data_IF_617008014623
#
_entry.id   IF_617008014623
#
_cell.length_a   1.000
_cell.length_b   1.000
_cell.length_c   1.000
_cell.angle_alpha   90.00
_cell.angle_beta   90.00
_cell.angle_gamma   90.00
#
_symmetry.space_group_name_H-M   'P 1'
#
loop_
_entity.id
_entity.type
_entity.pdbx_description
1 polymer ?
#
# COMPACT_ATOMS: atom_id res chain seq x y z
N UNK A 1 -8.22 19.40 -0.78
CA UNK A 1 -7.27 19.14 0.65
C UNK A 1 -6.52 17.67 0.24
N UNK A 2 -5.47 17.88 0.52
CA UNK A 2 -3.75 17.34 0.01
C UNK A 2 -3.67 15.81 1.17
N UNK A 3 -3.96 14.64 0.66
CA UNK A 3 -3.32 13.89 1.67
C UNK A 3 -2.00 13.17 0.83
N UNK A 4 -1.11 13.66 1.95
CA UNK A 4 0.14 12.81 2.03
C UNK A 4 0.31 11.56 2.35
N UNK A 5 0.84 10.71 1.75
CA UNK A 5 0.70 9.08 1.69
C UNK A 5 2.33 8.86 2.14
N UNK A 6 3.16 8.15 3.16
CA UNK A 6 4.28 7.55 2.77
C UNK A 6 4.21 6.05 3.30
N UNK A 7 4.57 5.44 2.20
CA UNK A 7 4.14 3.79 2.30
C UNK A 7 6.21 3.42 3.24
N UNK A 8 6.26 2.98 3.97
CA UNK A 8 7.62 3.16 4.44
C UNK A 8 7.77 1.57 4.45
N UNK A 9 7.39 0.23 5.01
CA UNK A 9 7.58 -0.83 5.11
C UNK A 9 6.91 -1.90 5.49
N UNK A 10 6.72 -3.24 5.16
CA UNK A 10 6.22 -3.94 5.57
C UNK A 10 7.14 -4.90 6.38
N UNK A 11 6.90 -6.01 7.27
CA UNK A 11 7.69 -6.83 8.01
C UNK A 11 6.71 -7.84 8.10
N UNK A 12 7.16 -9.06 8.35
CA UNK A 12 6.98 -10.89 8.52
C UNK A 12 5.89 -11.43 7.92
N UNK A 13 5.88 -10.85 5.93
CA UNK A 13 4.95 -11.55 5.52
C UNK A 13 4.72 -12.82 5.45
N UNK A 14 3.67 -13.34 5.05
CA UNK A 14 3.07 -14.47 5.25
C UNK A 14 4.14 -15.48 4.72
N UNK A 15 4.28 -16.69 5.00
CA UNK A 15 5.28 -17.90 4.30
C UNK A 15 4.35 -18.89 3.92
N UNK A 16 3.61 -18.98 3.36
CA UNK A 16 2.83 -19.79 3.14
C UNK A 16 3.27 -20.71 1.42
N UNK A 17 4.60 -21.71 1.74
CA UNK A 17 4.53 -22.83 1.41
C UNK A 17 5.34 -22.61 0.13
N UNK A 18 5.23 -21.13 -0.62
CA UNK A 18 5.66 -20.81 -2.06
C UNK A 18 7.46 -21.13 -1.91
N UNK A 19 7.49 -22.07 -3.13
CA UNK A 19 9.09 -22.42 -2.98
C UNK A 19 9.70 -20.74 -3.75
N UNK A 20 10.56 -20.27 -3.09
CA UNK A 20 10.70 -18.86 -3.31
C UNK A 20 10.60 -17.67 -2.16
N UNK A 21 10.85 -16.38 -2.42
CA UNK A 21 10.49 -15.53 -1.43
C UNK A 21 9.51 -14.33 -2.84
N UNK A 22 8.73 -13.75 -1.73
CA UNK A 22 8.13 -12.32 -2.29
C UNK A 22 8.55 -11.48 -3.13
N UNK A 23 8.06 -11.06 -4.34
CA UNK A 23 8.08 -10.04 -4.68
C UNK A 23 7.26 -8.65 -4.54
N UNK A 24 7.40 -8.35 -3.41
CA UNK A 24 6.21 -7.63 -3.03
C UNK A 24 5.91 -5.86 -3.58
N UNK A 25 4.94 -5.27 -3.82
CA UNK A 25 4.39 -3.98 -4.02
C UNK A 25 3.04 -3.76 -3.12
N UNK A 26 2.31 -2.84 -3.04
CA UNK A 26 1.46 -1.61 -2.34
C UNK A 26 0.74 -1.22 -3.44
N UNK A 27 -0.60 -1.45 -3.89
CA UNK A 27 -1.48 -0.18 -4.71
C UNK A 27 -2.45 0.21 -3.83
N UNK A 28 -2.36 1.51 -4.05
CA UNK A 28 -3.00 2.32 -3.65
C UNK A 28 -4.16 2.97 -4.07
N UNK A 29 -5.17 3.05 -3.45
CA UNK A 29 -6.52 3.61 -4.28
C UNK A 29 -7.64 4.31 -3.16
N UNK A 30 -7.45 5.57 -4.28
CA UNK A 30 -7.91 6.76 -2.53
C UNK A 30 -9.50 6.88 -3.82
N UNK A 31 -10.73 6.69 -3.15
CA UNK A 31 -11.86 7.23 -3.67
C UNK A 31 -11.39 6.26 -5.03
N UNK A 32 -12.29 7.44 -6.14
CA UNK A 32 -12.16 7.15 -7.84
C UNK A 32 -11.10 8.00 -8.67
N UNK A 33 -10.03 8.00 -7.59
CA UNK A 33 -8.66 8.92 -7.93
C UNK A 33 -7.53 7.65 -8.67
N UNK A 34 -7.04 7.91 -9.73
CA UNK A 34 -5.91 6.74 -10.18
C UNK A 34 -5.11 6.27 -9.50
N UNK A 35 -5.28 4.91 -9.56
CA UNK A 35 -4.51 3.88 -8.28
C UNK A 35 -3.04 4.30 -9.04
N UNK A 36 -2.19 4.56 -7.88
CA UNK A 36 -1.16 4.37 -7.42
C UNK A 36 -0.25 3.41 -7.24
N UNK A 37 0.65 2.52 -7.15
CA UNK A 37 1.89 1.47 -6.56
C UNK A 37 3.06 1.66 -6.61
N UNK A 38 3.39 1.30 -5.11
CA UNK A 38 4.80 1.05 -4.89
C UNK A 38 5.82 0.71 -6.50
N UNK A 39 7.10 0.97 -6.22
CA UNK A 39 8.02 0.14 -6.73
C UNK A 39 7.71 -2.02 -6.17
N UNK A 40 8.02 -2.88 -6.78
CA UNK A 40 8.13 -4.22 -6.87
C UNK A 40 9.47 -4.32 -6.08
N UNK A 41 9.51 -4.86 -4.77
CA UNK A 41 10.60 -5.21 -4.25
C UNK A 41 11.12 -6.47 -4.61
N UNK A 42 12.16 -7.13 -5.33
CA UNK A 42 12.42 -8.87 -5.37
C UNK A 42 12.76 -9.58 -3.90
N UNK A 43 12.33 -10.61 -3.90
CA UNK A 43 12.83 -11.59 -2.71
C UNK A 43 13.16 -11.17 -1.81
N UNK A 44 12.05 -10.60 -0.84
CA UNK A 44 12.01 -10.15 0.29
C UNK A 44 10.18 -10.65 0.82
N UNK A 45 10.43 -10.79 2.02
CA UNK A 45 9.51 -10.95 3.30
C UNK A 45 9.33 -9.61 4.30
N UNK A 46 10.15 -8.88 3.87
CA UNK A 46 10.58 -7.60 4.77
C UNK A 46 10.80 -6.40 4.01
N UNK A 47 10.06 -6.01 2.86
CA UNK A 47 10.13 -5.06 2.16
C UNK A 47 10.32 -3.89 2.48
N UNK A 48 11.36 -2.85 2.45
CA UNK A 48 11.35 -1.22 2.74
C UNK A 48 10.89 -0.52 1.09
N UNK A 49 10.06 0.39 0.95
CA UNK A 49 9.71 1.47 -0.37
C UNK A 49 10.16 2.23 0.01
N UNK A 50 9.62 3.09 1.29
CA UNK A 50 10.08 4.63 1.07
C UNK A 50 9.58 5.26 0.29
N UNK A 51 8.31 4.77 -0.12
CA UNK A 51 8.12 5.93 -1.15
C UNK A 51 6.64 7.06 -1.28
N UNK A 52 6.38 7.79 -1.53
CA UNK A 52 5.77 8.58 -1.35
C UNK A 52 4.84 9.52 -1.73
N UNK A 53 3.41 9.52 -2.29
CA UNK A 53 2.30 9.59 -2.73
C UNK A 53 1.23 10.87 -2.62
N UNK A 54 1.25 11.87 -3.04
CA UNK A 54 -0.14 12.97 -2.94
C UNK A 54 -0.93 12.39 -3.86
N UNK A 55 -2.21 13.05 -3.54
CA UNK A 55 -3.25 12.85 -3.99
C UNK A 55 -4.24 13.89 -3.46
N UNK A 56 -5.00 14.52 -4.27
CA UNK A 56 -6.01 16.00 -4.28
C UNK A 56 -7.22 14.87 -3.80
N UNK A 57 -7.80 15.13 -2.28
CA UNK A 57 -8.74 14.13 -2.06
C UNK A 57 -10.08 15.67 -2.53
N UNK A 58 -11.26 14.62 -3.27
CA UNK A 58 -12.27 15.62 -3.81
C UNK A 58 -13.19 15.82 -2.73
N UNK A 59 -13.02 15.52 -1.31
CA UNK A 59 -14.33 15.44 -0.17
C UNK A 59 -13.67 14.78 1.21
N UNK A 60 -13.95 15.15 2.20
CA UNK A 60 -13.72 14.60 3.27
C UNK A 60 -14.33 12.85 3.21
N UNK A 61 -13.87 12.37 4.03
CA UNK A 61 -14.03 10.54 3.76
C UNK A 61 -14.06 9.80 2.58
N UNK A 62 -13.28 10.58 1.63
CA UNK A 62 -12.63 9.92 0.87
C UNK A 62 -12.37 8.23 1.36
N UNK A 63 -12.58 7.53 1.16
CA UNK A 63 -11.95 5.71 1.13
C UNK A 63 -10.43 6.13 0.81
N UNK A 64 -9.46 5.46 1.68
CA UNK A 64 -8.35 5.30 1.49
C UNK A 64 -7.94 3.72 1.79
N UNK A 65 -7.46 2.77 0.75
CA UNK A 65 -7.29 1.01 0.63
C UNK A 65 -5.89 0.89 -0.11
N UNK A 66 -4.89 0.76 1.19
CA UNK A 66 -3.88 -0.10 0.96
C UNK A 66 -4.20 -1.77 0.39
N UNK A 67 -3.20 -1.88 -0.51
CA UNK A 67 -3.58 -3.34 -0.66
C UNK A 67 -1.92 -3.64 -0.65
N UNK A 68 -1.53 -4.92 -0.17
CA UNK A 68 -0.45 -5.28 -0.15
C UNK A 68 -0.22 -6.83 -0.96
N UNK A 69 0.43 -6.87 -2.30
CA UNK A 69 0.39 -7.80 -3.37
C UNK A 69 1.93 -8.55 -4.05
N UNK A 70 1.85 -10.07 -3.53
CA UNK A 70 3.02 -10.48 -4.20
C UNK A 70 3.15 -10.62 -5.84
N UNK A 71 4.06 -9.77 -6.38
CA UNK A 71 3.87 -9.90 -7.39
C UNK A 71 4.67 -10.99 -8.68
N UNK A 72 4.06 -11.82 -9.35
CA UNK A 72 3.88 -12.78 -10.03
C UNK A 72 4.11 -12.36 -11.28
N UNK A 73 5.54 -12.52 -11.98
CA UNK A 73 6.04 -12.39 -13.48
C UNK A 73 5.29 -13.31 -13.86
N UNK A 74 5.17 -14.80 -13.55
CA UNK A 74 4.37 -16.03 -14.41
C UNK A 74 3.21 -16.20 -13.40
N UNK A 75 1.85 -15.75 -13.90
CA UNK A 75 0.71 -16.71 -13.31
C UNK A 75 -0.24 -14.93 -12.84
N UNK A 76 -1.30 -15.36 -11.75
CA UNK A 76 -1.94 -14.16 -11.14
C UNK A 76 -1.43 -13.72 -9.98
N UNK A 77 -1.14 -12.15 -9.84
CA UNK A 77 -0.32 -11.56 -8.45
C UNK A 77 -1.39 -12.16 -7.48
N UNK A 78 -0.55 -12.53 -6.32
CA UNK A 78 -1.08 -13.08 -5.49
C UNK A 78 -1.23 -11.98 -3.93
N UNK A 79 -2.51 -10.99 -3.81
CA UNK A 79 -2.65 -10.35 -2.46
C UNK A 79 -2.71 -11.24 -1.50
N UNK A 80 -1.98 -10.45 -0.52
CA UNK A 80 -1.27 -11.47 0.94
C UNK A 80 -1.50 -10.07 2.42
N UNK A 81 -2.33 -9.30 1.72
CA UNK A 81 -3.17 -8.26 3.13
C UNK A 81 -3.86 -7.04 2.54
N UNK A 82 -4.23 -6.44 3.51
CA UNK A 82 -5.13 -5.25 2.98
C UNK A 82 -5.24 -3.98 4.59
N UNK A 83 -4.84 -2.68 4.14
CA UNK A 83 -5.39 -2.08 4.97
C UNK A 83 -6.35 -0.59 4.63
N UNK A 84 -7.66 -0.64 5.14
CA UNK A 84 -8.10 0.47 4.73
C UNK A 84 -8.52 1.71 5.96
N UNK A 85 -8.44 3.11 5.39
CA UNK A 85 -8.28 4.35 6.28
C UNK A 85 -9.57 5.26 5.90
N UNK A 86 -10.19 5.41 6.82
CA UNK A 86 -11.41 6.39 6.59
C UNK A 86 -10.51 8.35 6.91
N UNK A 87 -10.61 8.63 5.50
CA UNK A 87 -9.89 10.30 5.88
C UNK A 87 -10.72 11.10 7.18
N UNK A 88 -12.04 10.88 7.41
CA UNK A 88 -12.63 11.82 8.16
C UNK A 88 -11.85 11.42 9.97
N UNK A 89 -11.09 10.01 9.68
CA UNK A 89 -10.26 10.08 11.55
C UNK A 89 -8.77 10.66 11.09
N UNK A 90 -8.59 11.18 10.10
CA UNK A 90 -7.13 11.90 9.78
C UNK A 90 -7.44 13.50 9.78
N UNK A 91 -6.30 13.81 11.33
CA UNK A 91 -6.65 15.69 11.64
C UNK A 91 -5.94 16.40 10.66
N UNK A 92 -5.88 16.88 9.73
CA UNK A 92 -5.24 18.12 9.02
C UNK A 92 -4.12 18.67 9.75
N UNK A 93 -3.18 18.28 9.38
CA UNK A 93 -1.40 18.61 9.82
C UNK A 93 -1.26 17.92 10.66
N UNK A 94 -1.34 16.62 10.80
CA UNK A 94 -0.90 15.97 11.87
C UNK A 94 -0.56 14.41 10.95
N UNK A 95 0.74 14.05 11.73
CA UNK A 95 1.33 12.88 11.22
C UNK A 95 0.66 11.85 11.71
N UNK A 96 0.31 10.70 11.18
CA UNK A 96 -0.40 9.67 11.71
C UNK A 96 0.33 8.52 11.36
N UNK A 97 1.08 7.40 11.99
CA UNK A 97 1.91 6.38 11.72
C UNK A 97 0.54 5.28 12.23
N UNK A 98 0.06 4.12 11.62
CA UNK A 98 -0.30 2.76 11.53
C UNK A 98 0.88 1.83 11.03
#
# INVERSE_FOLDING_TARGET
MQLHLRVIEARDMPKEDTFGKCDPFVQISVGSLPVKKTKVIKNTYNPKWEEEFHFDLPNPGTPIFLKFIDYDEVGANDPFGSVQINSNSLVIGQIVEN
#
